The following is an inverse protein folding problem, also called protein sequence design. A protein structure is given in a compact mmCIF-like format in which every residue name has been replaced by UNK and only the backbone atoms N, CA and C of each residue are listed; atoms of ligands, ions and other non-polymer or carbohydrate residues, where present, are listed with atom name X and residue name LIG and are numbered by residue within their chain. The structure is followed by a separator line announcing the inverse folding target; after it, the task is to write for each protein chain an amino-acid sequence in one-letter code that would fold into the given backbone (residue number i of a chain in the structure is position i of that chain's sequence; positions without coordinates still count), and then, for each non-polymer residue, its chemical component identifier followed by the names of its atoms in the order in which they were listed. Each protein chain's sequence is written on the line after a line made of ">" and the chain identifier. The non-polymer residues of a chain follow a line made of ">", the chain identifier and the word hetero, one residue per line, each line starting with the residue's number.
data_IF_155880456016
#
_entry.id   IF_155880456016
#
_cell.length_a   1.000
_cell.length_b   1.000
_cell.length_c   1.000
_cell.angle_alpha   90.00
_cell.angle_beta   90.00
_cell.angle_gamma   90.00
#
_symmetry.space_group_name_H-M   'P 1'
#
loop_
_entity.id
_entity.type
_entity.pdbx_description
1 polymer ?
#
# COMPACT_ATOMS: atom_id res chain seq x y z
N UNK A 1 34.27 15.80 -22.86
CA UNK A 1 35.05 14.48 -22.42
C UNK A 1 34.15 13.65 -21.28
N UNK A 2 32.65 12.76 -21.94
CA UNK A 2 31.63 12.20 -20.71
C UNK A 2 32.54 10.99 -19.96
N UNK A 3 32.54 11.26 -18.78
CA UNK A 3 33.13 9.96 -17.98
C UNK A 3 32.13 9.19 -17.92
N UNK A 4 32.73 7.67 -18.52
CA UNK A 4 31.65 6.70 -18.81
C UNK A 4 31.43 5.91 -17.37
N UNK A 5 30.32 6.53 -16.69
CA UNK A 5 30.39 5.85 -15.13
C UNK A 5 30.14 4.30 -15.69
N UNK A 6 31.29 3.43 -15.06
CA UNK A 6 31.23 1.97 -14.63
C UNK A 6 29.79 1.93 -14.03
N UNK A 7 28.89 1.47 -14.21
CA UNK A 7 27.81 0.35 -13.72
C UNK A 7 28.13 -0.68 -13.12
N UNK A 8 28.39 -0.59 -12.19
CA UNK A 8 28.29 -1.70 -10.98
C UNK A 8 27.29 -2.47 -10.76
N UNK A 9 26.89 -3.89 -11.59
CA UNK A 9 24.98 -4.48 -10.83
C UNK A 9 25.32 -4.65 -9.54
N UNK A 10 24.63 -3.98 -9.09
CA UNK A 10 24.55 -4.03 -7.40
C UNK A 10 23.36 -5.44 -7.58
N UNK A 11 23.87 -6.64 -6.89
CA UNK A 11 22.47 -7.59 -7.07
C UNK A 11 21.29 -7.09 -6.08
N UNK A 12 20.25 -7.09 -7.03
CA UNK A 12 18.82 -6.94 -5.96
C UNK A 12 18.42 -7.65 -5.25
N UNK A 13 18.34 -7.90 -3.70
CA UNK A 13 18.25 -8.65 -2.86
C UNK A 13 16.49 -8.54 -2.51
N UNK A 14 16.05 -9.92 -1.88
CA UNK A 14 14.61 -9.70 -1.80
C UNK A 14 14.65 -8.36 -0.21
N UNK A 15 15.86 -7.80 0.55
CA UNK A 15 15.73 -6.95 1.46
C UNK A 15 15.32 -5.95 0.51
N UNK A 16 15.64 -5.82 -0.64
CA UNK A 16 15.71 -4.14 -1.29
C UNK A 16 14.31 -3.93 -1.81
N UNK A 17 13.77 -5.00 -2.77
CA UNK A 17 12.79 -5.17 -2.83
C UNK A 17 11.27 -4.96 -1.90
N UNK A 18 11.35 -5.53 -0.72
CA UNK A 18 11.23 -4.73 0.47
C UNK A 18 10.86 -3.47 0.75
N UNK A 19 12.28 -3.01 0.67
CA UNK A 19 12.70 -1.36 0.61
C UNK A 19 11.82 -0.51 -0.15
N UNK A 20 11.70 -1.13 -1.65
CA UNK A 20 10.87 -0.81 -2.64
C UNK A 20 9.56 -0.50 -2.06
N UNK A 21 9.03 -1.89 -1.91
CA UNK A 21 7.98 -2.12 -1.07
C UNK A 21 7.11 -0.81 -0.16
N UNK A 22 8.07 -0.89 0.96
CA UNK A 22 8.11 0.47 1.94
C UNK A 22 8.00 1.73 1.71
N UNK A 23 8.64 2.17 0.46
CA UNK A 23 9.23 3.55 -0.33
C UNK A 23 7.51 3.80 -0.80
N UNK A 24 6.48 2.62 -1.54
CA UNK A 24 5.58 2.63 -2.25
C UNK A 24 4.50 2.91 -1.50
N UNK A 25 4.79 2.24 -0.35
CA UNK A 25 3.51 2.37 0.54
C UNK A 25 3.53 3.65 1.23
N UNK A 26 4.80 4.72 1.59
CA UNK A 26 4.93 5.60 2.13
C UNK A 26 4.79 6.81 1.27
N UNK A 27 4.87 6.77 -0.14
CA UNK A 27 4.08 7.57 -1.24
C UNK A 27 2.72 7.26 -1.35
N UNK A 28 2.10 6.06 -0.74
CA UNK A 28 0.69 6.01 -0.82
C UNK A 28 -0.26 7.02 0.30
N UNK A 29 0.88 6.71 1.43
CA UNK A 29 0.59 7.51 2.91
C UNK A 29 0.21 8.85 2.34
N UNK A 30 1.36 9.77 1.81
CA UNK A 30 1.63 11.10 1.28
C UNK A 30 0.36 11.61 0.50
N UNK A 31 0.07 10.24 -0.15
CA UNK A 31 -0.77 11.10 -1.67
C UNK A 31 -1.87 10.57 -1.46
N UNK A 32 -2.47 9.85 -0.25
CA UNK A 32 -3.67 9.89 -0.09
C UNK A 32 -5.05 10.32 -0.27
N UNK A 33 -4.65 12.19 -0.60
CA UNK A 33 -5.67 12.82 -0.77
C UNK A 33 -6.05 12.95 -2.11
N UNK A 34 -4.92 12.43 -2.87
CA UNK A 34 -4.44 12.46 -4.59
C UNK A 34 -5.26 11.40 -4.97
N UNK A 35 -6.24 11.63 -5.88
CA UNK A 35 -7.34 10.67 -6.99
C UNK A 35 -6.46 9.85 -7.86
N UNK A 36 -4.92 10.89 -8.60
CA UNK A 36 -4.36 10.07 -9.94
C UNK A 36 -2.99 9.63 -9.10
N UNK A 37 -2.40 10.06 -8.06
CA UNK A 37 -1.29 9.70 -7.70
C UNK A 37 -1.42 8.49 -6.84
N UNK A 38 -2.06 8.06 -5.80
CA UNK A 38 -2.95 6.84 -5.32
C UNK A 38 -2.57 5.57 -5.82
N UNK A 39 -3.14 5.08 -7.14
CA UNK A 39 -3.79 4.06 -7.70
C UNK A 39 -2.35 4.00 -8.22
N UNK A 40 -1.27 4.71 -8.51
CA UNK A 40 -0.61 4.42 -9.19
C UNK A 40 0.76 4.25 -8.32
N UNK A 41 0.71 4.86 -7.44
CA UNK A 41 1.92 3.98 -6.21
C UNK A 41 1.16 2.56 -5.32
N UNK A 42 -0.20 2.49 -5.67
CA UNK A 42 -0.66 1.10 -4.90
C UNK A 42 -0.40 0.67 -5.85
N UNK A 43 -0.63 0.83 -7.51
CA UNK A 43 -0.01 -0.87 -8.60
C UNK A 43 1.55 -0.82 -8.43
N UNK A 44 2.16 -0.17 -7.91
CA UNK A 44 4.04 0.30 -7.99
C UNK A 44 3.84 -0.95 -6.57
N UNK A 45 3.39 -0.72 -5.45
CA UNK A 45 3.15 -1.59 -4.11
C UNK A 45 2.97 -2.70 -4.37
N UNK A 46 2.00 -3.09 -5.10
CA UNK A 46 1.68 -4.41 -5.06
C UNK A 46 2.71 -5.36 -5.93
N UNK A 47 3.10 -4.49 -6.82
CA UNK A 47 4.22 -5.56 -7.84
C UNK A 47 5.50 -5.35 -6.84
N UNK A 48 6.33 -4.23 -5.98
CA UNK A 48 7.28 -4.24 -5.48
C UNK A 48 6.88 -5.65 -4.19
N UNK A 49 5.77 -5.35 -3.21
CA UNK A 49 5.47 -6.39 -3.03
C UNK A 49 5.45 -7.96 -3.01
N UNK A 50 5.11 -8.31 -4.12
CA UNK A 50 5.30 -9.51 -4.94
C UNK A 50 6.54 -10.11 -5.40
N UNK A 51 7.39 -8.97 -5.55
CA UNK A 51 8.48 -9.47 -5.72
C UNK A 51 9.48 -9.68 -4.55
N UNK A 52 9.13 -9.39 -3.72
CA UNK A 52 9.86 -9.69 -2.48
C UNK A 52 10.57 -11.29 -2.55
N UNK A 53 8.74 -11.93 -2.60
CA UNK A 53 8.97 -13.41 -2.58
C UNK A 53 9.56 -13.90 -3.71
N UNK A 54 9.58 -13.38 -5.15
CA UNK A 54 10.34 -13.66 -5.80
C UNK A 54 11.72 -13.80 -5.74
N UNK A 55 12.08 -12.68 -4.83
CA UNK A 55 13.78 -12.08 -5.11
C UNK A 55 14.68 -13.70 -3.94
N UNK A 56 13.00 -13.72 -3.01
CA UNK A 56 13.71 -14.36 -1.56
C UNK A 56 14.06 -16.12 -2.21
N UNK A 57 13.17 -16.67 -2.56
CA UNK A 57 13.36 -17.59 -3.71
C UNK A 57 14.54 -18.09 -4.54
N UNK A 58 14.79 -16.95 -5.55
CA UNK A 58 16.07 -16.46 -6.33
C UNK A 58 17.10 -16.75 -5.47
N UNK A 59 17.42 -15.75 -4.60
CA UNK A 59 18.76 -15.57 -3.32
C UNK A 59 18.85 -16.85 -2.99
N UNK A 60 18.10 -18.06 -2.15
CA UNK A 60 18.24 -18.98 -1.85
C UNK A 60 18.04 -20.22 -2.91
N UNK A 61 17.69 -20.74 -4.13
CA UNK A 61 17.48 -21.68 -5.00
C UNK A 61 19.02 -22.47 -4.66
N UNK A 62 18.28 -23.70 -5.07
CA UNK A 62 19.30 -24.81 -4.40
C UNK A 62 19.51 -25.05 -2.59
N UNK A 63 18.82 -24.44 -1.72
CA UNK A 63 19.31 -24.54 -0.31
C UNK A 63 18.01 -25.24 0.27
N UNK A 64 18.42 -26.62 0.35
CA UNK A 64 17.38 -27.61 0.67
C UNK A 64 16.52 -27.24 2.21
N UNK A 65 17.35 -26.51 3.18
CA UNK A 65 16.72 -25.63 4.45
C UNK A 65 15.87 -25.24 3.87
N UNK A 66 15.66 -24.19 3.20
CA UNK A 66 15.41 -23.01 2.85
C UNK A 66 14.26 -23.55 1.54
N UNK A 67 14.44 -24.10 1.18
CA UNK A 67 12.97 -25.15 0.42
C UNK A 67 12.13 -25.74 1.09
N UNK A 68 12.16 -26.39 1.92
CA UNK A 68 11.40 -26.66 3.05
C UNK A 68 10.64 -25.87 3.77
N UNK A 69 11.24 -25.01 4.41
CA UNK A 69 10.94 -23.93 5.58
C UNK A 69 10.06 -23.28 4.49
N UNK A 70 10.29 -23.08 3.11
CA UNK A 70 9.88 -21.72 2.30
C UNK A 70 8.62 -22.42 1.94
N UNK A 71 8.33 -23.69 1.52
CA UNK A 71 7.52 -24.79 1.20
C UNK A 71 6.19 -24.61 2.28
N UNK A 72 6.43 -24.72 3.43
CA UNK A 72 5.70 -24.11 4.70
C UNK A 72 4.64 -22.85 4.84
N UNK A 73 5.90 -22.20 4.35
CA UNK A 73 5.61 -20.28 4.40
C UNK A 73 4.51 -20.32 3.33
N UNK A 74 4.59 -20.71 1.73
CA UNK A 74 4.18 -20.31 0.58
C UNK A 74 2.67 -20.87 0.71
N UNK A 75 2.88 -22.31 1.42
CA UNK A 75 0.92 -22.79 1.97
C UNK A 75 0.64 -21.87 2.73
N UNK A 76 0.88 -21.11 3.76
CA UNK A 76 0.19 -20.72 4.72
C UNK A 76 0.41 -18.97 4.10
N UNK A 77 0.84 -18.60 3.27
CA UNK A 77 0.27 -17.69 2.66
C UNK A 77 -0.47 -18.16 1.37
N UNK A 78 -0.69 -19.08 0.72
CA UNK A 78 -1.96 -18.86 -0.07
C UNK A 78 -3.48 -18.90 0.83
N UNK A 79 -3.25 -19.93 2.09
CA UNK A 79 -4.83 -19.66 2.73
C UNK A 79 -4.77 -18.56 3.21
N UNK A 80 -3.96 -17.44 3.23
CA UNK A 80 -4.08 -16.32 4.08
C UNK A 80 -4.94 -15.01 3.27
N UNK A 81 -6.15 -14.86 3.23
CA UNK A 81 -7.11 -14.20 2.82
C UNK A 81 -6.72 -12.86 2.04
N UNK A 82 -6.01 -11.72 2.92
CA UNK A 82 -5.40 -10.87 2.58
C UNK A 82 -3.83 -11.22 1.24
N UNK A 83 -3.41 -11.74 1.31
CA UNK A 83 -2.30 -12.38 0.30
C UNK A 83 -3.36 -12.79 -0.68
N UNK A 84 -4.28 -13.48 -1.02
CA UNK A 84 -5.12 -13.89 -2.27
C UNK A 84 -5.56 -12.27 -2.62
N UNK A 85 -6.23 -11.80 -1.79
CA UNK A 85 -6.85 -10.18 -2.10
C UNK A 85 -5.71 -9.37 -3.21
N UNK A 86 -4.43 -9.14 -2.31
CA UNK A 86 -3.51 -8.73 -2.30
C UNK A 86 -2.88 -9.36 -4.03
N UNK A 87 -2.77 -10.41 -4.21
CA UNK A 87 -2.03 -11.36 -5.16
C UNK A 87 -3.35 -10.55 -6.64
N UNK A 88 -4.65 -11.30 -6.15
CA UNK A 88 -6.06 -10.75 -7.05
C UNK A 88 -5.79 -9.02 -7.50
N UNK A 89 -5.59 -8.68 -7.02
CA UNK A 89 -5.74 -6.71 -7.28
C UNK A 89 -4.69 -6.68 -8.20
N UNK A 90 -3.27 -6.88 -7.69
CA UNK A 90 -1.93 -7.23 -8.31
C UNK A 90 -2.17 -8.14 -10.01
N UNK A 91 -2.96 -9.01 -10.00
CA UNK A 91 -3.09 -9.79 -11.46
C UNK A 91 -3.69 -8.39 -12.28
N UNK A 92 -4.92 -8.45 -11.84
CA UNK A 92 -5.66 -7.83 -12.06
C UNK A 92 -5.20 -6.18 -12.84
N UNK A 93 -4.67 -5.52 -11.81
CA UNK A 93 -3.97 -4.21 -12.35
C UNK A 93 -3.08 -4.24 -13.41
N UNK A 94 -1.84 -6.02 -13.53
CA UNK A 94 -0.94 -5.96 -14.37
C UNK A 94 -1.67 -6.29 -16.11
N UNK A 95 -2.92 -7.15 -15.84
CA UNK A 95 -3.24 -8.17 -17.27
C UNK A 95 -4.41 -7.77 -17.85
N UNK A 96 -5.62 -7.15 -17.16
CA UNK A 96 -7.02 -7.19 -16.97
C UNK A 96 -7.00 -5.44 -17.22
N UNK A 97 -7.17 -4.48 -16.29
CA UNK A 97 -7.80 -3.10 -16.13
C UNK A 97 -7.29 -2.62 -14.73
N UNK A 98 -7.05 -1.18 -14.73
CA UNK A 98 -6.82 -0.53 -13.33
C UNK A 98 -7.82 -0.90 -12.27
N UNK A 99 -6.89 -1.01 -11.58
CA UNK A 99 -7.89 -1.30 -9.74
C UNK A 99 -8.84 -0.13 -10.01
N UNK A 100 -9.91 -1.42 -9.40
CA UNK A 100 -11.30 -0.13 -9.20
C UNK A 100 -11.47 -0.13 -7.65
N UNK A 101 -10.54 1.69 -7.29
CA UNK A 101 -10.95 1.84 -5.69
C UNK A 101 -11.92 2.95 -5.41
N UNK A 102 -12.57 2.43 -4.90
CA UNK A 102 -13.98 3.62 -3.92
C UNK A 102 -12.70 4.64 -3.47
N UNK A 103 -12.83 6.04 -3.69
CA UNK A 103 -12.42 6.85 -3.17
C UNK A 103 -13.57 7.46 -1.43
N UNK A 104 -13.50 7.00 -0.69
CA UNK A 104 -14.26 8.20 0.51
C UNK A 104 -14.06 8.75 1.38
N UNK A 105 -14.27 10.27 0.87
CA UNK A 105 -13.71 10.96 1.51
C UNK A 105 -15.05 11.81 2.24
N UNK A 106 -14.94 12.77 3.44
CA UNK A 106 -15.73 13.85 4.24
C UNK A 106 -14.35 14.44 5.31
N UNK A 107 -15.41 15.83 5.33
CA UNK A 107 -14.13 16.55 6.34
C UNK A 107 -14.09 16.06 8.04
N UNK A 108 -13.01 16.34 8.31
CA UNK A 108 -12.52 15.89 9.46
C UNK A 108 -13.57 16.83 10.60
N UNK A 109 -14.37 16.34 11.09
CA UNK A 109 -15.13 16.57 12.24
C UNK A 109 -14.49 16.65 13.68
N UNK A 110 -14.45 17.88 14.31
CA UNK A 110 -13.66 18.04 15.48
C UNK A 110 -14.12 17.40 16.63
N UNK A 111 -13.44 16.61 17.26
CA UNK A 111 -13.54 15.56 18.46
C UNK A 111 -14.98 16.09 18.92
N UNK A 112 -14.96 17.27 20.19
CA UNK A 112 -16.27 18.17 20.27
C UNK A 112 -17.58 17.79 19.72
N UNK A 113 -17.26 18.05 18.25
CA UNK A 113 -18.55 17.73 17.63
C UNK A 113 -18.50 19.01 17.12
N UNK A 114 -20.12 19.11 16.20
CA UNK A 114 -20.06 20.55 15.89
C UNK A 114 -21.75 20.75 16.61
N UNK A 115 -22.16 21.64 17.11
CA UNK A 115 -23.71 22.16 17.67
C UNK A 115 -24.02 22.93 16.42
N UNK A 116 -24.91 22.47 15.52
CA UNK A 116 -25.69 23.04 14.53
C UNK A 116 -26.76 22.53 13.86
N UNK A 117 -27.66 23.68 13.45
CA UNK A 117 -29.36 22.69 13.22
C UNK A 117 -29.01 22.59 11.41
N UNK A 118 -28.04 23.32 11.37
CA UNK A 118 -27.29 23.42 9.00
C UNK A 118 -26.03 23.36 9.37
N UNK A 119 -25.24 22.03 8.88
CA UNK A 119 -24.08 21.82 8.29
C UNK A 119 -23.93 21.72 6.58
N UNK A 120 -23.15 22.22 6.21
CA UNK A 120 -23.08 22.24 4.60
C UNK A 120 -21.21 21.81 4.38
N UNK A 121 -21.62 20.14 3.30
CA UNK A 121 -20.35 20.15 3.34
C UNK A 121 -19.64 20.08 2.20
N UNK A 122 -18.70 20.83 1.92
CA UNK A 122 -18.05 20.81 0.17
C UNK A 122 -17.05 20.34 -0.07
N UNK A 123 -16.64 19.24 -0.76
CA UNK A 123 -15.63 18.66 -1.57
C UNK A 123 -15.14 19.19 -3.12
N UNK A 124 -14.00 19.81 -3.13
CA UNK A 124 -13.48 19.76 -4.40
C UNK A 124 -12.35 19.38 -4.83
N UNK A 125 -12.13 18.80 -5.80
CA UNK A 125 -11.17 18.34 -7.11
C UNK A 125 -10.12 18.70 -7.56
N UNK A 126 -8.77 19.62 -7.80
CA UNK A 126 -8.25 20.37 -8.68
C UNK A 126 -8.03 19.42 -9.65
N UNK A 127 -6.68 20.27 -10.77
CA UNK A 127 -6.73 19.72 -11.95
C UNK A 127 -5.38 18.64 -11.60
N UNK A 128 -5.17 18.79 -10.34
CA UNK A 128 -4.01 17.72 -10.51
C UNK A 128 -4.24 16.65 -9.36
N UNK A 129 -5.40 16.40 -9.36
CA UNK A 129 -6.34 14.94 -8.80
C UNK A 129 -6.10 15.63 -6.78
N UNK A 130 -5.70 16.59 -6.62
CA UNK A 130 -5.88 16.70 -4.81
C UNK A 130 -7.20 17.38 -4.60
N UNK A 131 -7.80 16.46 -3.44
CA UNK A 131 -9.41 16.42 -3.27
C UNK A 131 -9.12 17.72 -1.48
N UNK A 132 -9.78 18.62 -1.34
CA UNK A 132 -10.10 19.60 -0.29
C UNK A 132 -11.29 19.57 -0.09
N UNK A 133 -11.80 19.26 1.06
CA UNK A 133 -13.03 19.55 1.29
C UNK A 133 -13.13 20.63 2.35
N UNK A 134 -14.18 21.35 2.76
CA UNK A 134 -14.92 22.14 3.45
C UNK A 134 -15.84 21.85 4.18
N UNK A 135 -16.07 23.06 5.84
CA UNK A 135 -16.95 22.98 6.37
C UNK A 135 -17.88 24.42 6.27
N UNK A 136 -19.15 24.22 6.51
CA UNK A 136 -19.66 25.18 6.47
C UNK A 136 -20.72 24.96 7.76
N UNK A 137 -21.19 26.31 8.24
CA UNK A 137 -21.60 25.49 10.06
C UNK A 137 -22.63 26.68 9.79
N UNK A 138 -24.22 26.70 10.72
CA UNK A 138 -25.15 27.69 10.27
C UNK A 138 -25.21 28.45 8.65
N UNK A 139 -26.33 28.77 8.40
CA UNK A 139 -26.79 28.76 7.29
C UNK A 139 -25.97 30.39 6.40
N UNK A 140 -25.59 31.62 7.52
CA UNK A 140 -24.40 32.67 7.65
C UNK A 140 -23.09 32.58 8.14
N UNK A 141 -22.80 31.43 8.29
CA UNK A 141 -21.33 30.55 8.48
C UNK A 141 -20.21 30.90 7.29
N UNK A 142 -19.19 31.68 7.73
CA UNK A 142 -17.73 31.27 6.73
C UNK A 142 -17.78 29.83 6.23
N UNK A 143 -17.41 29.61 5.08
CA UNK A 143 -16.90 28.37 4.22
C UNK A 143 -15.56 27.95 5.17
N UNK A 144 -14.96 27.25 5.87
CA UNK A 144 -13.63 26.54 6.02
C UNK A 144 -13.12 25.52 5.41
N UNK A 145 -12.05 26.06 5.40
CA UNK A 145 -11.55 24.53 4.69
C UNK A 145 -11.19 23.64 5.73
N UNK A 146 -10.68 22.56 5.64
CA UNK A 146 -10.79 21.85 6.71
C UNK A 146 -10.17 20.31 5.78
N UNK A 147 -8.98 19.55 6.99
CA UNK A 147 -8.38 18.37 6.63
C UNK A 147 -9.77 16.95 5.83
N UNK A 148 -9.14 16.87 4.39
CA UNK A 148 -10.29 15.34 4.52
C UNK A 148 -9.68 14.16 5.25
N UNK A 149 -11.16 13.69 5.79
CA UNK A 149 -11.00 12.60 5.85
C UNK A 149 -10.72 11.80 4.87
N UNK A 150 -10.30 10.36 4.09
CA UNK A 150 -9.67 10.21 3.31
C UNK A 150 -9.82 8.46 3.40
N UNK A 151 -10.41 7.44 2.63
CA UNK A 151 -10.34 6.33 2.76
C UNK A 151 -10.40 5.53 1.29
N UNK A 152 -9.09 4.85 1.29
CA UNK A 152 -9.59 3.61 -0.44
C UNK A 152 -9.92 2.74 -0.04
N UNK A 153 -10.96 2.14 -0.52
CA UNK A 153 -11.86 0.70 -0.35
C UNK A 153 -11.61 0.02 -1.59
N UNK A 154 -11.79 -0.80 -1.40
CA UNK A 154 -12.57 -1.82 -2.87
C UNK A 154 -13.58 -2.42 -2.80
N UNK A 155 -14.55 -2.67 -3.54
CA UNK A 155 -15.77 -3.14 -3.69
C UNK A 155 -15.50 -4.43 -3.49
N UNK A 156 -15.91 -4.47 -1.80
CA UNK A 156 -15.76 -6.16 -1.37
C UNK A 156 -16.97 -6.39 -0.81
N UNK A 157 -17.68 -7.00 -0.04
CA UNK A 157 -18.51 -7.33 0.93
C UNK A 157 -18.32 -6.36 2.36
N UNK A 158 -16.81 -6.66 2.65
CA UNK A 158 -16.37 -5.96 3.67
C UNK A 158 -15.54 -4.98 3.17
N UNK A 159 -15.86 -3.67 3.38
CA UNK A 159 -15.24 -2.90 2.86
C UNK A 159 -13.52 -2.53 3.64
N UNK A 160 -12.83 -3.07 2.90
CA UNK A 160 -10.88 -3.06 3.30
C UNK A 160 -10.75 -1.65 2.93
N UNK A 161 -10.25 -1.49 4.21
CA UNK A 161 -8.98 -0.20 3.79
C UNK A 161 -7.88 -0.37 3.17
N UNK A 162 -7.72 0.24 2.28
CA UNK A 162 -6.29 -0.18 1.48
C UNK A 162 -5.07 0.05 2.20
N UNK A 163 -5.18 0.66 2.97
CA UNK A 163 -4.06 1.13 3.42
C UNK A 163 -3.40 0.81 4.53
N UNK A 164 -4.53 0.01 5.78
CA UNK A 164 -4.38 -0.55 6.33
C UNK A 164 -3.69 -2.13 5.57
N UNK A 165 -4.73 -2.83 4.74
CA UNK A 165 -4.53 -3.63 4.63
C UNK A 165 -3.15 -4.38 3.78
N UNK A 166 -2.39 -3.04 3.18
CA UNK A 166 -1.11 -2.99 2.74
C UNK A 166 -0.04 -2.81 3.74
N UNK A 167 -0.78 -1.88 4.70
CA UNK A 167 0.35 -2.19 6.32
C UNK A 167 1.05 -3.81 6.80
N UNK A 168 -0.61 -4.21 6.91
CA UNK A 168 -0.70 -5.69 7.51
C UNK A 168 -0.08 -6.99 6.48
N UNK A 169 0.37 -6.27 5.03
CA UNK A 169 0.80 -7.07 4.06
C UNK A 169 2.46 -7.12 4.38
N UNK A 170 2.78 -5.54 5.06
CA UNK A 170 3.99 -5.40 4.89
C UNK A 170 4.94 -5.73 6.16
N UNK A 171 3.78 -5.69 6.96
CA UNK A 171 4.31 -6.54 8.47
C UNK A 171 4.37 -8.06 8.36
N UNK A 172 3.69 -9.19 7.50
CA UNK A 172 3.73 -10.26 7.35
C UNK A 172 5.03 -10.63 6.23
N UNK A 173 5.18 -9.84 5.16
CA UNK A 173 6.72 -9.76 4.14
C UNK A 173 7.66 -9.66 5.33
N UNK A 174 7.64 -8.68 6.40
CA UNK A 174 8.95 -8.13 7.55
C UNK A 174 9.14 -9.39 8.04
N UNK A 175 8.04 -10.43 8.63
CA UNK A 175 8.27 -11.41 9.53
C UNK A 175 8.39 -12.77 8.85
N UNK A 176 7.82 -12.81 7.16
CA UNK A 176 8.76 -13.73 6.45
C UNK A 176 10.16 -13.95 6.77
N UNK A 177 10.74 -12.73 6.42
CA UNK A 177 12.03 -11.88 5.73
C UNK A 177 13.00 -12.25 7.01
N UNK A 178 12.33 -11.60 8.23
CA UNK A 178 13.25 -11.90 9.87
C UNK A 178 13.33 -13.66 10.04
N UNK A 179 12.15 -14.14 10.25
CA UNK A 179 12.15 -15.91 9.97
C UNK A 179 13.12 -16.78 9.64
N UNK A 180 13.44 -16.10 7.99
CA UNK A 180 14.39 -16.76 7.61
C UNK A 180 15.78 -16.53 8.00
N UNK A 181 16.22 -15.31 8.59
CA UNK A 181 17.19 -14.95 9.01
C UNK A 181 17.34 -14.89 10.24
N UNK A 182 16.62 -15.29 10.91
CA UNK A 182 16.84 -16.07 12.52
C UNK A 182 17.30 -17.91 12.23
N UNK A 183 16.80 -18.32 11.37
CA UNK A 183 17.01 -19.45 10.99
C UNK A 183 18.32 -19.91 10.75
N UNK A 184 18.75 -18.57 9.62
CA UNK A 184 20.14 -18.71 9.40
C UNK A 184 21.38 -18.30 10.29
N UNK A 185 21.01 -18.13 10.92
CA UNK A 185 21.47 -17.45 12.53
C UNK A 185 21.81 -18.80 13.75
N UNK A 186 20.63 -19.65 13.64
CA UNK A 186 20.46 -20.85 14.08
C UNK A 186 21.35 -22.02 14.17
N UNK A 187 21.61 -21.71 12.42
CA UNK A 187 22.28 -22.74 11.81
C UNK A 187 23.52 -22.91 11.22
N UNK A 188 24.20 -21.89 11.94
CA UNK A 188 25.08 -21.55 11.58
C UNK A 188 26.31 -21.15 12.61
#
# INVERSE_FOLDING_TARGET
>A
MLIKAQMVPMPVTAGEKFREAVYFFNRMTETRTNVYLFPFHFSAFLSALRSVTFYLQAQFRGNKVFETWYSKKQEQMRGDPLFRMLKEMRDEALHARPIQLQFLHGPTIPEEGIETTHLEIGATTDGMGEVRTSIKVGTDGEEKEVPPLVHWVVDLPDEINILEACDSGLRRIQALLKGWNELCKEAG
#
